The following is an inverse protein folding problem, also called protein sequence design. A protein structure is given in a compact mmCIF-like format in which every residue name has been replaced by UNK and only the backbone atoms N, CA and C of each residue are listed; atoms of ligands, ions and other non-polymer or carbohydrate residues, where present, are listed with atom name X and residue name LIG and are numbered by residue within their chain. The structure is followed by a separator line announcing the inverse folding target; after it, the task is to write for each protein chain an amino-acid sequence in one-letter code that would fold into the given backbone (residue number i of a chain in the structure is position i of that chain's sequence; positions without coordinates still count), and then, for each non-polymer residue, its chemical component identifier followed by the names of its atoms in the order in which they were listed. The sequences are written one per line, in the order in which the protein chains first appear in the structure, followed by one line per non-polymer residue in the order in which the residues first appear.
data_IF_040995487813
#
_entry.id   IF_040995487813
#
_cell.length_a   1.000
_cell.length_b   1.000
_cell.length_c   1.000
_cell.angle_alpha   90.00
_cell.angle_beta   90.00
_cell.angle_gamma   90.00
#
_symmetry.space_group_name_H-M   'P 1'
#
loop_
_entity.id
_entity.type
_entity.pdbx_description
1 polymer ?
#
# COMPACT_ATOMS: atom_id res chain seq x y z
N UNK A 1 64.45 -61.55 21.44
CA UNK A 1 64.35 -60.55 22.03
C UNK A 1 63.83 -59.21 21.52
N UNK A 2 62.99 -58.34 22.19
CA UNK A 2 62.41 -56.84 21.91
C UNK A 2 61.04 -57.43 21.14
N UNK A 3 60.03 -56.52 21.11
CA UNK A 3 59.21 -55.71 22.12
C UNK A 3 57.63 -55.50 22.10
N UNK A 4 56.93 -54.59 23.08
CA UNK A 4 55.51 -54.94 22.63
C UNK A 4 55.39 -53.03 22.55
N UNK A 5 54.37 -52.67 21.72
CA UNK A 5 53.59 -51.59 21.83
C UNK A 5 52.96 -51.13 20.99
N UNK A 6 51.11 -51.32 21.77
CA UNK A 6 50.22 -51.10 21.15
C UNK A 6 50.02 -49.55 20.42
N UNK A 7 49.82 -49.57 19.24
CA UNK A 7 49.06 -47.86 19.42
C UNK A 7 47.30 -47.85 18.41
N UNK A 8 46.64 -46.72 19.09
CA UNK A 8 45.44 -46.64 18.46
C UNK A 8 45.62 -45.63 17.64
N UNK A 9 43.97 -45.78 17.22
CA UNK A 9 43.95 -44.75 15.52
C UNK A 9 43.67 -42.88 15.71
N UNK A 10 44.06 -42.49 15.20
CA UNK A 10 43.45 -40.94 14.50
C UNK A 10 42.86 -40.94 13.37
N UNK A 11 42.00 -40.41 13.26
CA UNK A 11 41.04 -40.17 12.02
C UNK A 11 41.48 -38.97 12.14
N UNK A 12 41.73 -38.15 10.47
CA UNK A 12 41.65 -36.95 9.81
C UNK A 12 40.63 -36.11 10.26
N UNK A 13 40.82 -35.17 10.46
CA UNK A 13 39.80 -33.75 10.28
C UNK A 13 39.84 -33.31 8.65
N UNK A 14 38.58 -33.48 7.99
CA UNK A 14 38.63 -32.82 6.85
C UNK A 14 38.59 -31.65 7.26
N UNK A 15 39.03 -30.19 6.40
CA UNK A 15 39.05 -29.06 7.15
C UNK A 15 37.43 -28.20 6.57
N UNK A 16 36.82 -27.82 7.46
CA UNK A 16 35.64 -26.89 7.24
C UNK A 16 36.38 -25.29 6.75
N UNK A 17 36.14 -25.07 5.69
CA UNK A 17 36.88 -23.66 5.64
C UNK A 17 35.69 -22.62 5.90
N UNK A 18 36.49 -21.75 6.64
CA UNK A 18 35.74 -20.44 7.62
C UNK A 18 35.04 -19.54 6.55
N UNK A 19 33.69 -19.47 6.57
CA UNK A 19 33.09 -18.49 6.51
C UNK A 19 33.59 -17.03 6.72
N UNK A 20 34.07 -15.76 5.76
CA UNK A 20 34.59 -14.25 6.41
C UNK A 20 33.56 -13.82 7.26
N UNK A 21 34.11 -12.79 7.69
CA UNK A 21 33.72 -12.27 9.11
C UNK A 21 32.35 -11.34 8.25
N UNK A 22 32.34 -10.81 6.74
CA UNK A 22 31.57 -10.01 5.79
C UNK A 22 30.24 -11.35 5.71
N UNK A 23 30.73 -12.24 5.39
CA UNK A 23 29.70 -13.70 4.76
C UNK A 23 28.35 -13.88 6.23
N UNK A 24 29.34 -14.17 7.77
CA UNK A 24 28.61 -14.05 8.92
C UNK A 24 27.50 -12.59 8.96
N UNK A 25 28.35 -10.92 8.36
CA UNK A 25 27.82 -9.68 9.06
C UNK A 25 25.82 -10.02 7.79
N UNK A 26 26.53 -10.38 6.76
CA UNK A 26 25.45 -10.73 5.64
C UNK A 26 23.97 -11.64 5.95
N UNK A 27 24.61 -13.29 6.50
CA UNK A 27 24.13 -14.02 7.04
C UNK A 27 23.31 -13.39 8.63
N UNK A 28 24.02 -12.20 9.40
CA UNK A 28 23.45 -11.27 10.37
C UNK A 28 21.96 -11.08 10.15
N UNK A 29 21.70 -9.81 8.85
CA UNK A 29 20.85 -9.05 8.49
C UNK A 29 20.04 -10.15 8.08
N UNK A 30 20.15 -11.28 8.10
CA UNK A 30 18.68 -12.08 6.87
C UNK A 30 17.60 -13.25 7.63
N UNK A 31 18.04 -13.00 9.43
CA UNK A 31 17.69 -14.36 10.14
C UNK A 31 17.33 -13.47 11.59
N UNK A 32 16.09 -12.70 11.81
CA UNK A 32 15.44 -11.83 12.99
C UNK A 32 15.93 -12.37 14.67
N UNK A 33 15.20 -14.55 14.62
CA UNK A 33 15.38 -15.03 15.93
C UNK A 33 16.69 -15.59 16.02
N UNK A 34 17.64 -16.29 14.76
CA UNK A 34 18.64 -16.57 14.85
C UNK A 34 19.29 -15.32 15.53
N UNK A 35 19.62 -14.31 15.07
CA UNK A 35 20.32 -13.48 15.33
C UNK A 35 20.37 -13.01 16.86
N UNK A 36 18.84 -12.98 17.41
CA UNK A 36 18.58 -12.96 18.70
C UNK A 36 19.23 -13.86 19.67
N UNK A 37 19.52 -15.40 19.34
CA UNK A 37 19.89 -15.92 19.80
C UNK A 37 21.32 -16.45 19.57
N UNK A 38 22.32 -15.96 18.63
CA UNK A 38 23.78 -15.56 18.44
C UNK A 38 24.23 -14.60 19.03
N UNK A 39 23.40 -13.80 19.67
CA UNK A 39 23.60 -12.35 20.21
C UNK A 39 23.64 -12.73 21.69
N UNK A 40 22.33 -13.60 22.50
CA UNK A 40 22.53 -14.11 23.90
C UNK A 40 23.19 -15.02 23.93
N UNK A 41 23.57 -16.26 22.87
CA UNK A 41 24.87 -16.89 22.88
C UNK A 41 26.63 -16.21 23.25
N UNK A 42 26.96 -15.52 22.61
CA UNK A 42 27.89 -14.53 22.82
C UNK A 42 28.20 -13.72 23.94
N UNK A 43 26.84 -13.36 24.53
CA UNK A 43 27.13 -12.57 25.67
C UNK A 43 27.40 -13.87 27.10
N UNK A 44 26.69 -14.69 26.66
CA UNK A 44 26.72 -15.82 27.85
C UNK A 44 28.32 -16.65 27.27
N UNK A 45 28.99 -16.70 26.38
CA UNK A 45 30.20 -17.23 26.66
C UNK A 45 31.14 -16.13 26.86
N UNK A 46 30.79 -14.72 26.33
CA UNK A 46 31.84 -13.34 27.49
C UNK A 46 31.77 -13.78 28.50
N UNK A 47 30.66 -13.94 29.07
CA UNK A 47 30.61 -14.40 30.89
C UNK A 47 31.42 -15.89 31.19
N UNK A 48 31.12 -16.59 30.49
CA UNK A 48 32.47 -17.78 30.74
C UNK A 48 33.87 -17.08 30.76
N UNK A 49 34.16 -16.69 29.50
CA UNK A 49 35.38 -16.08 29.65
C UNK A 49 36.13 -15.06 30.35
N UNK A 50 34.86 -14.40 31.43
CA UNK A 50 35.41 -13.45 32.20
C UNK A 50 35.28 -13.71 33.49
N UNK A 51 35.01 -15.30 33.82
CA UNK A 51 34.68 -15.81 35.14
C UNK A 51 36.23 -16.75 35.30
N UNK A 52 36.43 -17.49 33.98
CA UNK A 52 37.80 -18.10 34.06
C UNK A 52 38.93 -17.31 34.21
N UNK A 53 39.03 -16.19 33.62
CA UNK A 53 39.93 -15.24 33.99
C UNK A 53 40.49 -14.36 35.10
N UNK A 54 39.94 -15.29 36.55
CA UNK A 54 40.24 -14.94 37.44
C UNK A 54 41.53 -14.77 37.69
N UNK A 55 42.24 -13.26 38.60
CA UNK A 55 43.81 -12.70 38.77
C UNK A 55 43.67 -11.26 38.99
N UNK A 56 42.51 -10.77 39.99
CA UNK A 56 42.48 -9.33 40.30
C UNK A 56 42.12 -8.03 39.44
N UNK A 57 40.87 -8.50 39.30
CA UNK A 57 40.37 -6.89 38.87
C UNK A 57 39.49 -6.55 39.90
N UNK A 58 38.70 -5.27 40.03
CA UNK A 58 37.75 -4.58 40.79
C UNK A 58 36.76 -4.90 40.04
N UNK A 59 36.03 -5.89 41.25
CA UNK A 59 33.91 -6.26 41.10
C UNK A 59 33.33 -5.07 40.70
N UNK A 60 33.92 -3.98 41.37
CA UNK A 60 32.76 -3.13 41.43
C UNK A 60 32.88 -2.06 39.72
N UNK A 61 33.64 -2.26 39.43
CA UNK A 61 34.73 -1.98 37.64
C UNK A 61 33.70 -2.79 36.73
N UNK A 62 33.36 -4.17 36.80
CA UNK A 62 33.32 -5.27 36.10
C UNK A 62 31.76 -4.74 36.00
N UNK A 63 30.93 -4.93 37.31
CA UNK A 63 29.95 -5.18 37.57
C UNK A 63 29.05 -3.61 36.76
N UNK A 64 29.53 -2.28 37.09
CA UNK A 64 29.65 -1.15 36.24
C UNK A 64 29.80 -1.24 34.51
N UNK A 65 30.49 -2.27 34.08
CA UNK A 65 30.69 -2.28 32.52
C UNK A 65 29.52 -3.47 31.79
N UNK A 66 29.63 -4.57 33.03
CA UNK A 66 27.96 -5.52 32.52
C UNK A 66 26.69 -4.94 32.74
N UNK A 67 26.78 -4.14 33.62
CA UNK A 67 25.50 -2.88 33.38
C UNK A 67 25.44 -1.96 32.77
N UNK A 68 26.50 -1.57 31.88
CA UNK A 68 26.20 -0.17 31.14
C UNK A 68 26.47 -1.36 29.81
N UNK A 69 26.70 -2.78 29.66
CA UNK A 69 26.67 -3.85 28.35
C UNK A 69 24.89 -3.88 28.57
N UNK A 70 24.96 -4.56 29.14
CA UNK A 70 23.58 -4.50 29.35
C UNK A 70 22.19 -3.65 29.27
N UNK A 71 22.73 -2.79 29.27
CA UNK A 71 21.98 -0.85 29.25
C UNK A 71 22.22 -0.85 28.27
N UNK A 72 23.69 -0.82 27.45
CA UNK A 72 23.28 -0.68 25.94
C UNK A 72 22.92 -1.37 24.77
N UNK A 73 23.29 -2.68 25.62
CA UNK A 73 22.47 -3.90 24.63
C UNK A 73 20.60 -4.07 24.89
N UNK A 74 19.90 -3.84 25.60
CA UNK A 74 18.29 -3.61 25.89
C UNK A 74 18.27 -1.96 24.88
N UNK A 75 19.17 -1.06 25.01
CA UNK A 75 19.10 0.07 24.07
C UNK A 75 19.37 -0.46 22.87
N UNK A 76 19.89 -0.94 21.96
CA UNK A 76 20.46 -1.27 20.68
C UNK A 76 19.17 -2.55 20.54
N UNK A 77 18.88 -3.30 21.36
CA UNK A 77 17.16 -4.36 21.07
C UNK A 77 16.16 -3.44 21.14
N UNK A 78 16.45 -2.00 21.81
CA UNK A 78 15.27 -1.54 21.45
C UNK A 78 14.75 -0.37 20.74
N UNK A 79 16.23 0.30 20.01
CA UNK A 79 16.24 0.95 18.86
C UNK A 79 16.48 -0.23 17.55
N UNK A 80 16.70 -1.09 17.49
CA UNK A 80 16.75 -2.14 16.06
C UNK A 80 15.68 -2.98 16.36
N UNK A 81 14.77 -2.82 16.85
CA UNK A 81 13.21 -3.40 16.58
C UNK A 81 12.44 -3.11 15.16
N UNK A 82 12.32 -4.45 14.55
CA UNK A 82 11.75 -4.38 13.62
C UNK A 82 9.99 -4.56 13.71
N UNK A 83 10.23 -4.33 14.76
CA UNK A 83 8.50 -4.60 15.54
C UNK A 83 8.24 -3.16 16.00
N UNK A 84 9.47 -1.98 15.66
CA UNK A 84 9.26 -0.58 15.90
C UNK A 84 8.61 -0.35 14.81
N UNK A 85 8.99 -0.06 13.34
CA UNK A 85 8.93 0.26 12.29
C UNK A 85 8.32 -0.55 11.99
N UNK A 86 7.83 -1.72 11.94
CA UNK A 86 6.28 -2.56 11.97
C UNK A 86 5.27 -1.88 12.99
N UNK A 87 5.29 -1.48 13.78
CA UNK A 87 4.37 -1.01 14.63
C UNK A 87 3.59 0.83 14.27
N UNK A 88 5.32 1.02 13.65
CA UNK A 88 4.95 2.23 13.10
C UNK A 88 3.83 2.19 11.32
N UNK A 89 4.09 1.33 10.99
CA UNK A 89 3.60 0.55 9.87
C UNK A 89 1.98 0.07 9.50
N UNK A 90 1.98 -0.88 10.48
CA UNK A 90 1.32 -1.52 10.61
C UNK A 90 -0.20 -1.86 11.75
N UNK A 91 0.07 -0.32 12.04
CA UNK A 91 -0.81 0.13 12.68
C UNK A 91 -1.32 -0.45 14.06
N UNK A 92 -0.20 -0.97 15.05
CA UNK A 92 -0.36 -1.51 16.32
C UNK A 92 -0.84 -0.33 16.86
N UNK A 93 -2.31 0.28 17.18
CA UNK A 93 -3.15 0.45 17.47
C UNK A 93 -2.98 2.37 17.47
N UNK A 94 -3.16 3.09 16.53
CA UNK A 94 -3.68 4.29 16.84
C UNK A 94 -2.93 5.73 16.40
N UNK A 95 -2.28 5.50 15.08
CA UNK A 95 -1.80 6.53 14.60
C UNK A 95 -1.79 6.95 12.84
N UNK A 96 -1.86 6.02 12.49
CA UNK A 96 -2.17 6.12 10.83
C UNK A 96 -3.57 5.22 10.08
N UNK A 97 -3.93 4.24 10.98
CA UNK A 97 -5.09 3.79 10.07
C UNK A 97 -4.21 2.50 9.67
N UNK A 98 -4.83 1.44 8.39
CA UNK A 98 -3.83 0.54 8.17
C UNK A 98 -3.08 1.05 6.91
N UNK A 99 -1.85 0.51 6.46
CA UNK A 99 -1.13 1.23 5.67
C UNK A 99 -1.76 0.13 4.45
N UNK A 100 -1.63 0.65 3.13
CA UNK A 100 -1.97 0.39 1.79
C UNK A 100 -0.72 0.72 0.70
N UNK A 101 -0.33 -0.46 -0.12
CA UNK A 101 0.82 -0.15 -0.91
C UNK A 101 0.41 0.39 -1.94
N UNK A 102 0.32 1.65 -2.75
CA UNK A 102 -0.29 2.07 -4.29
C UNK A 102 1.15 1.56 -5.19
N UNK A 103 1.25 0.67 -6.19
CA UNK A 103 2.26 -0.07 -6.43
C UNK A 103 1.43 -1.39 -7.40
N UNK A 104 1.86 -0.86 -8.90
CA UNK A 104 1.98 -2.24 -9.21
C UNK A 104 3.33 -3.38 -9.67
N UNK A 105 4.24 -2.78 -8.81
CA UNK A 105 5.38 -3.62 -8.53
C UNK A 105 5.52 -4.35 -7.09
N UNK A 106 4.57 -5.82 -8.16
CA UNK A 106 4.33 -6.77 -6.56
C UNK A 106 5.39 -7.41 -5.86
N UNK A 107 6.79 -7.56 -6.59
CA UNK A 107 8.06 -7.90 -5.71
C UNK A 107 8.39 -6.84 -4.95
N UNK A 108 8.10 -5.41 -5.05
CA UNK A 108 8.72 -4.60 -4.05
C UNK A 108 7.69 -4.20 -3.10
N UNK A 109 6.16 -5.14 -3.11
CA UNK A 109 5.17 -4.76 -2.58
C UNK A 109 5.53 -5.52 -0.86
N UNK A 110 5.60 -6.46 -0.88
CA UNK A 110 6.25 -7.01 0.73
C UNK A 110 7.35 -6.86 1.51
N UNK A 111 7.85 -5.74 1.20
CA UNK A 111 8.70 -5.50 1.91
C UNK A 111 8.26 -4.36 2.97
N UNK A 112 7.39 -4.00 2.92
CA UNK A 112 6.24 -2.94 3.41
C UNK A 112 5.37 -3.63 4.03
N UNK A 113 4.80 -4.96 4.40
CA UNK A 113 4.18 -5.54 5.13
C UNK A 113 3.02 -4.81 4.64
N UNK A 114 2.14 -4.44 3.60
CA UNK A 114 0.71 -3.73 3.90
C UNK A 114 -0.36 -4.60 4.07
N UNK A 115 -1.29 -3.51 4.35
CA UNK A 115 -2.38 -4.76 4.55
C UNK A 115 -3.47 -4.56 3.49
N UNK A 116 -3.45 -3.93 2.81
CA UNK A 116 -4.12 -3.98 1.34
C UNK A 116 -3.35 -3.25 0.51
N UNK A 117 -3.76 -3.18 -0.92
CA UNK A 117 -2.56 -2.84 -2.60
C UNK A 117 -3.66 -2.34 -3.27
N UNK A 118 -3.10 -0.99 -4.15
CA UNK A 118 -3.94 -0.57 -5.22
C UNK A 118 -3.12 -0.22 -6.14
N UNK A 119 -3.81 -0.85 -7.43
CA UNK A 119 -3.46 -0.64 -8.58
C UNK A 119 -4.13 0.63 -9.57
N UNK A 120 -3.84 1.16 -10.33
CA UNK A 120 -4.51 2.32 -11.41
C UNK A 120 -3.60 1.96 -13.09
N UNK A 121 -4.39 2.42 -14.00
CA UNK A 121 -4.05 2.04 -15.11
C UNK A 121 -2.16 2.42 -15.47
N UNK A 122 -1.52 3.68 -14.50
CA UNK A 122 -0.46 4.50 -14.80
C UNK A 122 0.86 2.98 -13.99
N UNK A 123 0.40 2.58 -13.14
CA UNK A 123 1.09 1.69 -12.30
C UNK A 123 1.11 0.30 -12.93
N UNK A 124 -0.12 -0.13 -13.44
CA UNK A 124 0.05 -1.34 -14.61
C UNK A 124 0.42 -1.44 -15.36
N UNK A 125 1.03 0.18 -16.52
CA UNK A 125 1.49 0.46 -17.65
C UNK A 125 3.21 0.18 -17.39
N UNK A 126 3.67 1.07 -16.18
CA UNK A 126 4.40 0.67 -15.58
C UNK A 126 5.40 -0.22 -15.29
N UNK A 127 4.57 -1.54 -14.70
CA UNK A 127 4.81 -2.56 -13.89
C UNK A 127 4.94 -3.43 -15.14
N UNK A 128 4.17 -3.23 -16.77
CA UNK A 128 4.00 -4.52 -18.01
C UNK A 128 5.43 -4.06 -18.58
N UNK A 129 5.71 -2.47 -18.34
CA UNK A 129 6.96 -2.38 -19.10
C UNK A 129 8.63 -3.06 -18.54
N UNK A 130 8.39 -3.45 -17.00
CA UNK A 130 9.34 -3.96 -16.46
C UNK A 130 9.82 -5.19 -16.87
N UNK A 131 10.95 -5.85 -17.31
CA UNK A 131 11.40 -6.94 -17.79
C UNK A 131 11.03 -7.98 -17.17
N UNK A 132 10.83 -8.10 -15.88
CA UNK A 132 10.77 -8.92 -14.97
C UNK A 132 9.23 -9.81 -14.42
N UNK A 133 8.62 -8.54 -15.06
CA UNK A 133 7.15 -9.25 -15.60
C UNK A 133 6.46 -9.44 -16.61
N UNK A 134 7.69 -9.96 -18.05
CA UNK A 134 7.47 -10.16 -19.27
C UNK A 134 6.50 -11.41 -19.04
N UNK A 135 6.87 -12.57 -18.17
CA UNK A 135 6.29 -13.31 -17.83
C UNK A 135 4.95 -13.30 -17.76
N UNK A 136 4.10 -12.44 -17.31
CA UNK A 136 2.92 -12.53 -17.51
C UNK A 136 1.95 -12.12 -18.19
N UNK A 137 2.62 -11.51 -19.73
CA UNK A 137 2.17 -11.07 -20.79
C UNK A 137 1.80 -12.00 -21.50
N UNK A 138 2.47 -13.48 -21.45
CA UNK A 138 2.71 -14.51 -22.50
C UNK A 138 1.09 -15.16 -22.06
N UNK A 139 0.76 -15.19 -21.45
CA UNK A 139 -0.65 -15.86 -20.27
C UNK A 139 -1.98 -14.92 -20.94
N UNK A 140 -1.58 -13.36 -20.56
CA UNK A 140 -2.87 -12.74 -21.40
C UNK A 140 -2.73 -13.02 -22.56
N UNK A 141 -2.09 -12.93 -23.51
CA UNK A 141 -2.20 -12.64 -25.09
C UNK A 141 -2.79 -14.09 -25.27
N UNK A 142 -2.38 -15.32 -24.70
CA UNK A 142 -3.36 -16.29 -25.38
C UNK A 142 -4.55 -16.37 -24.96
N UNK A 143 -4.81 -15.58 -23.37
CA UNK A 143 -6.17 -15.79 -22.93
C UNK A 143 -7.21 -14.99 -24.35
N UNK A 144 -6.43 -13.28 -24.26
CA UNK A 144 -6.48 -12.78 -25.05
C UNK A 144 -7.33 -13.73 -26.44
N UNK A 145 -6.34 -14.06 -27.09
CA UNK A 145 -6.76 -14.71 -28.37
C UNK A 145 -7.78 -15.97 -28.30
N UNK A 146 -7.98 -16.66 -27.12
CA UNK A 146 -9.04 -17.56 -26.94
C UNK A 146 -10.50 -16.94 -26.60
N UNK A 147 -10.54 -15.59 -26.34
CA UNK A 147 -11.72 -14.89 -26.21
C UNK A 147 -12.15 -14.20 -27.15
N UNK A 148 -10.96 -13.44 -27.71
CA UNK A 148 -11.40 -12.61 -28.57
C UNK A 148 -12.04 -12.75 -30.05
N UNK A 149 -12.55 -12.17 -30.85
CA UNK A 149 -13.25 -12.01 -32.31
C UNK A 149 -12.36 -11.47 -32.97
N UNK A 150 -11.96 -10.64 -32.69
CA UNK A 150 -10.95 -9.47 -33.74
C UNK A 150 -9.98 -8.90 -32.98
N UNK A 151 -8.50 -8.49 -33.84
CA UNK A 151 -7.57 -7.79 -32.83
C UNK A 151 -8.43 -7.18 -31.36
N UNK A 152 -8.92 -6.11 -31.40
CA UNK A 152 -9.54 -5.03 -30.80
C UNK A 152 -9.79 -6.38 -29.36
N UNK A 153 -10.51 -6.87 -29.91
CA UNK A 153 -11.30 -7.90 -28.71
C UNK A 153 -10.73 -8.87 -28.07
N UNK A 154 -9.43 -9.46 -28.47
CA UNK A 154 -8.48 -10.09 -28.11
C UNK A 154 -7.48 -8.96 -27.14
N UNK A 155 -7.41 -7.83 -27.45
CA UNK A 155 -6.10 -7.17 -26.91
C UNK A 155 -7.22 -6.45 -25.37
N UNK A 156 -8.92 -6.16 -25.49
CA UNK A 156 -9.18 -6.00 -24.48
C UNK A 156 -9.59 -6.85 -23.38
N UNK A 157 -9.48 -8.13 -24.24
CA UNK A 157 -9.48 -9.29 -23.05
C UNK A 157 -8.19 -9.86 -22.84
N UNK A 158 -7.12 -9.57 -23.42
CA UNK A 158 -6.45 -9.89 -22.48
C UNK A 158 -5.36 -8.75 -21.87
N UNK A 159 -5.90 -7.54 -22.00
CA UNK A 159 -6.06 -6.28 -20.40
C UNK A 159 -6.60 -6.81 -19.53
N UNK A 160 -7.59 -6.79 -19.71
CA UNK A 160 -8.41 -7.72 -18.50
C UNK A 160 -7.43 -8.93 -17.31
N UNK A 161 -7.67 -9.79 -18.43
CA UNK A 161 -6.05 -10.78 -18.07
C UNK A 161 -5.00 -10.16 -17.50
N UNK A 162 -3.96 -9.52 -17.84
CA UNK A 162 -3.13 -8.84 -17.17
C UNK A 162 -3.81 -8.07 -15.94
N UNK A 163 -4.79 -7.41 -15.46
CA UNK A 163 -5.00 -6.51 -14.43
C UNK A 163 -5.29 -7.56 -13.73
N UNK A 164 -6.19 -8.72 -13.80
CA UNK A 164 -6.18 -10.10 -12.60
C UNK A 164 -4.89 -11.17 -12.25
N UNK A 165 -4.41 -10.86 -13.23
CA UNK A 165 -2.61 -11.73 -12.88
C UNK A 165 -2.12 -10.84 -12.47
N UNK A 166 -1.93 -9.46 -12.04
CA UNK A 166 -0.72 -9.12 -11.55
C UNK A 166 -1.58 -8.72 -9.94
N UNK A 167 -3.28 -8.31 -9.88
CA UNK A 167 -3.61 -8.54 -8.77
C UNK A 167 -3.98 -10.49 -7.71
N UNK A 168 -3.27 -11.39 -9.03
CA UNK A 168 -3.21 -12.38 -8.29
C UNK A 168 -1.59 -12.32 -7.94
N UNK A 169 -0.94 -12.42 -8.15
CA UNK A 169 0.13 -12.08 -7.39
C UNK A 169 0.16 -10.90 -6.20
N UNK A 170 -0.45 -10.14 -6.48
CA UNK A 170 -0.32 -8.77 -5.54
C UNK A 170 -1.05 -9.93 -3.97
N UNK A 171 -2.11 -10.15 -4.12
CA UNK A 171 -2.82 -11.19 -3.70
C UNK A 171 -1.95 -12.18 -2.71
N UNK A 172 -1.36 -12.76 -2.92
CA UNK A 172 -0.06 -13.95 -2.31
C UNK A 172 0.43 -13.49 -1.51
N UNK A 173 0.88 -12.51 -1.37
CA UNK A 173 1.96 -11.63 -0.80
C UNK A 173 1.17 -10.65 0.27
N UNK A 174 0.00 -9.99 0.27
CA UNK A 174 -0.94 -9.21 1.49
C UNK A 174 -2.33 -9.88 1.69
N UNK A 175 -2.33 -9.58 3.01
CA UNK A 175 -3.19 -10.57 3.64
C UNK A 175 -4.92 -9.88 3.24
N UNK A 176 -4.52 -8.35 3.02
CA UNK A 176 -6.29 -8.12 2.49
C UNK A 176 -6.32 -7.73 0.95
N UNK A 177 -6.78 -6.86 0.69
CA UNK A 177 -7.53 -6.69 -1.07
C UNK A 177 -6.87 -5.82 -1.96
N UNK A 178 -7.01 -5.95 -2.82
CA UNK A 178 -6.15 -5.69 -4.26
C UNK A 178 -7.39 -4.34 -4.76
N UNK A 179 -6.96 -3.22 -5.25
CA UNK A 179 -7.72 -2.36 -5.96
C UNK A 179 -7.73 -2.46 -7.34
N UNK A 180 -8.74 -3.04 -8.23
CA UNK A 180 -8.28 -2.95 -9.71
C UNK A 180 -9.10 -2.21 -10.46
N UNK A 181 -8.29 -1.34 -11.05
CA UNK A 181 -9.44 0.23 -11.78
C UNK A 181 -9.91 -0.68 -13.59
N UNK A 182 -11.27 -0.18 -13.29
CA UNK A 182 -11.90 -0.52 -14.68
C UNK A 182 -11.23 0.75 -15.72
N UNK A 183 -11.28 0.11 -17.53
CA UNK A 183 -11.04 1.21 -18.25
C UNK A 183 -11.89 2.61 -18.31
N UNK A 184 -10.83 3.54 -17.67
CA UNK A 184 -11.04 5.36 -17.90
C UNK A 184 -11.81 5.58 -18.67
N UNK A 185 -12.04 4.87 -19.43
CA UNK A 185 -12.82 5.45 -20.82
C UNK A 185 -14.43 5.07 -20.92
N UNK A 186 -14.76 4.31 -19.82
CA UNK A 186 -15.54 3.99 -19.58
C UNK A 186 -16.71 4.84 -18.18
N UNK A 187 -15.33 5.92 -17.79
CA UNK A 187 -15.68 7.00 -16.55
C UNK A 187 -17.38 7.73 -16.47
N UNK A 188 -18.22 7.46 -18.05
CA UNK A 188 -19.10 8.32 -18.11
C UNK A 188 -20.16 7.68 -18.75
N UNK A 189 -20.16 5.86 -18.54
CA UNK A 189 -20.82 4.69 -19.00
C UNK A 189 -20.87 4.44 -18.11
N UNK A 190 -21.89 4.00 -17.59
CA UNK A 190 -22.63 3.20 -16.12
C UNK A 190 -22.39 2.02 -16.47
N UNK A 191 -23.32 1.35 -17.63
CA UNK A 191 -24.05 0.27 -17.99
C UNK A 191 -23.10 -0.46 -18.48
N UNK A 192 -21.83 0.40 -19.08
CA UNK A 192 -20.60 -0.42 -19.45
C UNK A 192 -19.58 -0.97 -18.09
N UNK A 193 -19.45 0.59 -17.38
CA UNK A 193 -18.93 0.11 -15.83
C UNK A 193 -19.26 -1.00 -14.87
N UNK A 194 -20.25 -1.07 -15.40
CA UNK A 194 -21.03 -1.60 -14.20
C UNK A 194 -20.58 -4.02 -14.95
N UNK A 195 -21.06 -3.84 -16.30
CA UNK A 195 -20.60 -5.03 -16.76
C UNK A 195 -19.07 -5.23 -16.83
N UNK A 196 -17.95 -4.39 -17.13
CA UNK A 196 -16.57 -4.72 -17.20
C UNK A 196 -15.80 -5.22 -15.71
N UNK A 197 -16.69 -4.20 -14.34
CA UNK A 197 -16.54 -4.46 -13.17
C UNK A 197 -17.09 -6.14 -12.74
N UNK A 198 -17.99 -6.76 -13.51
CA UNK A 198 -18.66 -7.87 -13.06
C UNK A 198 -17.97 -9.21 -13.99
N UNK A 199 -17.47 -8.42 -15.38
CA UNK A 199 -16.21 -9.35 -16.17
C UNK A 199 -15.13 -9.53 -15.18
N UNK A 200 -14.34 -8.12 -14.82
CA UNK A 200 -12.94 -8.41 -13.72
C UNK A 200 -13.21 -9.36 -12.62
N UNK A 201 -14.17 -9.47 -12.43
CA UNK A 201 -14.35 -10.46 -11.03
C UNK A 201 -14.97 -11.68 -11.01
N UNK A 202 -15.28 -11.96 -12.53
CA UNK A 202 -15.47 -13.54 -13.02
C UNK A 202 -13.92 -14.18 -13.23
N UNK A 203 -12.97 -12.96 -13.83
CA UNK A 203 -11.43 -13.18 -13.95
C UNK A 203 -11.03 -13.82 -13.05
N UNK A 204 -11.12 -12.85 -12.19
CA UNK A 204 -10.81 -13.33 -10.64
C UNK A 204 -11.33 -14.62 -9.90
N UNK A 205 -11.98 -14.73 -10.02
CA UNK A 205 -12.70 -16.41 -10.12
C UNK A 205 -12.30 -17.27 -10.74
N UNK A 206 -12.43 -16.94 -11.86
CA UNK A 206 -11.57 -18.03 -13.02
C UNK A 206 -9.73 -18.36 -12.09
N UNK A 207 -9.28 -17.86 -11.74
CA UNK A 207 -7.80 -17.45 -10.96
C UNK A 207 -7.85 -18.66 -9.49
N UNK A 208 -8.52 -18.66 -9.27
CA UNK A 208 -10.02 -19.18 -7.77
C UNK A 208 -8.94 -17.47 -7.29
N UNK A 209 -9.32 -16.39 -7.45
CA UNK A 209 -9.32 -14.82 -6.45
C UNK A 209 -10.77 -15.20 -5.76
N UNK A 210 -11.42 -15.06 -5.02
CA UNK A 210 -13.23 -14.72 -4.18
C UNK A 210 -12.90 -13.13 -4.32
N UNK A 211 -14.45 -12.98 -4.85
CA UNK A 211 -14.50 -11.31 -4.79
C UNK A 211 -14.29 -10.48 -3.49
N UNK A 212 -14.05 -11.19 -2.77
CA UNK A 212 -13.85 -10.53 -1.15
C UNK A 212 -12.24 -10.06 -1.24
N UNK A 213 -11.92 -10.46 -1.77
CA UNK A 213 -10.21 -9.97 -1.91
C UNK A 213 -10.07 -9.08 -2.68
N UNK A 214 -10.55 -8.39 -3.49
CA UNK A 214 -11.06 -7.42 -4.60
C UNK A 214 -11.73 -6.03 -4.49
N UNK A 215 -10.81 -4.91 -5.02
CA UNK A 215 -11.98 -3.72 -4.58
C UNK A 215 -12.13 -3.01 -6.07
N UNK A 216 -13.12 -3.12 -7.06
CA UNK A 216 -13.12 -2.62 -8.04
C UNK A 216 -13.18 -1.49 -7.89
N UNK A 217 -11.71 -0.92 -8.41
CA UNK A 217 -11.93 0.85 -8.33
C UNK A 217 -12.41 1.58 -10.26
N UNK A 218 -13.15 2.52 -9.38
CA UNK A 218 -13.97 3.35 -10.63
C UNK A 218 -14.11 4.83 -10.32
N UNK A 219 -13.69 4.86 -11.17
CA UNK A 219 -13.33 7.52 -11.25
C UNK A 219 -14.67 7.58 -10.54
N UNK A 220 -14.78 8.73 -9.74
CA UNK A 220 -15.82 9.00 -9.13
C UNK A 220 -16.44 10.03 -10.09
N UNK A 221 -16.77 9.73 -11.08
CA UNK A 221 -18.17 10.41 -11.89
C UNK A 221 -19.19 10.20 -11.51
N UNK A 222 -20.49 11.22 -11.85
CA UNK A 222 -21.89 10.33 -11.67
C UNK A 222 -22.12 9.24 -11.89
N UNK A 223 -21.93 8.81 -13.01
CA UNK A 223 -22.04 7.49 -13.70
C UNK A 223 -21.13 6.15 -12.96
N UNK A 224 -19.65 6.74 -12.83
CA UNK A 224 -19.12 5.44 -11.95
C UNK A 224 -19.65 5.68 -10.29
N UNK A 225 -20.37 6.83 -9.79
CA UNK A 225 -20.90 6.52 -8.20
C UNK A 225 -22.31 5.56 -8.58
N UNK A 226 -23.25 5.74 -9.78
CA UNK A 226 -24.05 4.83 -10.01
C UNK A 226 -23.98 3.78 -10.24
N UNK A 227 -22.87 3.52 -10.68
CA UNK A 227 -22.20 2.10 -11.18
C UNK A 227 -21.70 1.79 -9.69
N UNK A 228 -21.16 2.06 -9.03
CA UNK A 228 -21.03 1.60 -7.84
C UNK A 228 -21.96 1.21 -6.83
N UNK A 229 -22.61 2.03 -6.79
CA UNK A 229 -23.90 1.65 -5.78
C UNK A 229 -24.95 0.72 -6.26
N UNK A 230 -25.10 0.42 -7.75
CA UNK A 230 -25.51 -1.46 -8.10
C UNK A 230 -24.63 -2.42 -7.59
N UNK A 231 -23.59 -2.23 -7.82
CA UNK A 231 -22.22 -3.38 -7.84
C UNK A 231 -22.13 -3.86 -6.29
N UNK A 232 -22.17 -2.59 -5.37
CA UNK A 232 -22.29 -2.83 -3.87
C UNK A 232 -24.04 -3.55 -3.50
N UNK A 233 -25.15 -3.05 -4.05
CA UNK A 233 -26.19 -3.05 -3.44
C UNK A 233 -26.83 -4.66 -4.06
N UNK A 234 -26.53 -4.95 -5.59
CA UNK A 234 -27.13 -6.02 -6.29
C UNK A 234 -26.36 -7.18 -6.40
N UNK A 235 -24.88 -7.21 -6.33
CA UNK A 235 -24.08 -7.60 -6.44
C UNK A 235 -23.05 -8.17 -5.97
N UNK A 236 -23.32 -7.36 -4.44
CA UNK A 236 -22.33 -7.32 -3.35
C UNK A 236 -20.56 -7.64 -3.88
N UNK A 237 -20.79 -6.87 -4.93
CA UNK A 237 -18.99 -6.27 -5.59
C UNK A 237 -18.64 -5.20 -4.54
N UNK A 238 -17.20 -4.98 -3.99
CA UNK A 238 -17.04 -3.79 -3.65
C UNK A 238 -16.32 -2.83 -4.11
N UNK A 239 -16.29 -1.40 -4.12
CA UNK A 239 -15.86 -0.80 -4.84
C UNK A 239 -15.04 0.28 -4.02
N UNK A 240 -14.06 0.47 -4.57
CA UNK A 240 -13.22 1.40 -4.75
C UNK A 240 -13.38 3.05 -5.61
N UNK A 241 -13.85 4.00 -4.78
CA UNK A 241 -14.42 5.02 -6.00
C UNK A 241 -12.88 5.81 -5.65
N UNK A 242 -12.42 6.55 -6.77
CA UNK A 242 -11.15 7.04 -7.20
C UNK A 242 -10.86 8.22 -7.64
N UNK A 243 -10.09 8.88 -8.21
CA UNK A 243 -10.60 10.40 -8.94
C UNK A 243 -11.34 11.02 -8.03
N UNK A 244 -11.16 10.98 -6.42
CA UNK A 244 -12.19 11.95 -5.65
C UNK A 244 -11.49 12.92 -5.66
N UNK A 245 -11.89 14.24 -5.65
CA UNK A 245 -11.17 15.61 -5.55
C UNK A 245 -12.19 16.46 -4.59
N UNK A 246 -13.48 16.96 -4.76
CA UNK A 246 -14.38 17.47 -3.59
C UNK A 246 -15.32 16.66 -3.36
N UNK A 247 -15.94 17.59 -2.32
CA UNK A 247 -16.84 17.27 -1.46
C UNK A 247 -18.13 16.58 -1.83
N UNK A 248 -18.32 17.11 -3.25
CA UNK A 248 -19.83 16.72 -3.59
C UNK A 248 -19.58 15.23 -4.13
N UNK A 249 -18.55 14.71 -4.51
CA UNK A 249 -17.97 13.31 -4.79
C UNK A 249 -18.37 12.29 -3.63
N UNK A 250 -17.27 12.92 -2.76
CA UNK A 250 -17.91 12.50 -1.24
C UNK A 250 -19.34 11.98 -0.82
N UNK A 251 -19.83 12.88 -0.39
CA UNK A 251 -21.15 13.01 -0.05
C UNK A 251 -22.18 11.96 -0.89
N UNK A 252 -21.77 11.93 -2.44
CA UNK A 252 -22.52 11.16 -3.31
C UNK A 252 -22.18 9.62 -2.97
N UNK A 253 -20.89 9.39 -2.74
CA UNK A 253 -20.42 7.87 -2.63
C UNK A 253 -20.77 7.62 -1.32
N UNK A 254 -21.35 8.14 0.24
CA UNK A 254 -21.35 7.81 1.35
C UNK A 254 -22.75 7.18 1.16
N UNK A 255 -23.92 8.11 0.40
CA UNK A 255 -24.90 7.46 0.07
C UNK A 255 -25.22 6.60 -0.88
N UNK A 256 -24.10 6.05 -2.01
CA UNK A 256 -24.62 5.16 -2.42
C UNK A 256 -24.32 3.60 -1.97
N UNK A 257 -23.34 4.36 -0.50
CA UNK A 257 -22.50 3.11 0.61
C UNK A 257 -21.88 2.08 -0.20
N UNK A 258 -20.90 2.81 -0.80
CA UNK A 258 -19.66 1.94 -1.47
C UNK A 258 -19.04 2.15 -0.13
N UNK A 259 -17.92 0.68 -0.95
CA UNK A 259 -17.06 0.52 0.41
C UNK A 259 -16.21 1.06 0.92
N UNK A 260 -15.67 1.85 -0.02
CA UNK A 260 -13.99 2.88 0.32
C UNK A 260 -14.22 3.85 -0.97
N UNK A 261 -13.42 4.96 -0.38
CA UNK A 261 -12.93 5.98 -1.41
C UNK A 261 -11.62 6.08 -1.32
N UNK A 262 -11.21 7.09 -2.12
CA UNK A 262 -9.99 7.29 -2.22
C UNK A 262 -10.00 8.50 -2.90
N UNK A 263 -10.11 9.54 -2.08
CA UNK A 263 -9.82 11.03 -2.03
C UNK A 263 -8.33 11.75 -1.84
N UNK A 264 -8.20 12.01 -3.18
CA UNK A 264 -6.24 12.43 -3.90
C UNK A 264 -6.23 13.90 -2.70
N UNK A 265 -4.66 13.70 -2.27
CA UNK A 265 -4.61 15.04 -1.97
C UNK A 265 -3.44 15.63 -2.33
N UNK A 266 -2.08 14.86 -2.96
CA UNK A 266 -1.07 15.45 -3.95
C UNK A 266 -1.35 16.64 -5.26
N UNK A 267 -2.53 15.27 -6.10
CA UNK A 267 -3.20 16.44 -6.97
C UNK A 267 -3.49 16.98 -6.99
N UNK A 268 -4.31 17.44 -5.60
CA UNK A 268 -5.14 18.86 -4.80
C UNK A 268 -4.30 19.88 -5.00
N UNK A 269 -2.75 19.65 -4.07
CA UNK A 269 -1.90 20.35 -3.93
C UNK A 269 -1.22 20.51 -5.73
N UNK A 270 -1.00 19.87 -6.16
CA UNK A 270 -0.32 20.43 -7.47
C UNK A 270 -1.26 21.16 -8.33
N UNK A 271 -3.05 21.14 -8.60
CA UNK A 271 -3.57 21.84 -8.85
C UNK A 271 -3.66 23.82 -8.25
N UNK A 272 -3.48 23.82 -6.98
CA UNK A 272 -3.18 25.08 -6.03
C UNK A 272 -1.99 25.35 -6.46
N UNK A 273 -0.71 24.86 -6.39
CA UNK A 273 0.38 25.51 -6.75
C UNK A 273 0.51 26.03 -7.98
N UNK A 274 -0.06 25.49 -9.02
CA UNK A 274 -0.50 25.89 -10.20
C UNK A 274 -1.20 27.13 -10.31
N UNK A 275 -2.40 27.56 -10.31
CA UNK A 275 -2.89 28.47 -9.58
C UNK A 275 -3.25 29.31 -9.01
N UNK A 276 -2.59 29.58 -8.25
CA UNK A 276 -2.25 30.17 -6.56
C UNK A 276 -0.63 29.88 -5.98
N UNK A 277 0.11 30.12 -6.49
CA UNK A 277 1.53 29.66 -6.62
C UNK A 277 2.14 30.37 -5.44
N UNK A 278 1.71 31.66 -5.05
CA UNK A 278 2.25 32.04 -3.32
C UNK A 278 1.64 32.05 -2.26
N UNK A 279 1.01 30.96 -2.51
CA UNK A 279 0.17 30.24 -1.48
C UNK A 279 0.74 29.31 -0.36
N UNK A 280 0.38 29.34 0.90
CA UNK A 280 0.79 28.64 1.95
C UNK A 280 0.47 27.26 1.83
N UNK A 281 0.91 26.17 1.58
CA UNK A 281 0.67 24.88 1.44
C UNK A 281 1.75 23.67 2.82
N UNK A 282 1.95 24.17 3.62
CA UNK A 282 2.58 23.62 4.89
C UNK A 282 2.07 22.65 5.32
N UNK A 283 2.49 21.45 5.63
CA UNK A 283 1.57 20.81 6.73
C UNK A 283 -0.19 20.82 6.63
N UNK A 284 -0.42 20.76 7.71
CA UNK A 284 -1.93 21.14 7.52
C UNK A 284 -2.75 22.03 6.60
N UNK A 285 -2.18 23.06 5.92
CA UNK A 285 -2.20 24.32 5.28
C UNK A 285 -2.69 23.68 4.12
N UNK A 286 -1.93 22.37 3.48
CA UNK A 286 -2.15 22.08 2.26
C UNK A 286 -3.48 21.27 2.05
N UNK A 287 -4.42 21.79 0.94
CA UNK A 287 -5.54 21.78 0.28
C UNK A 287 -6.14 20.95 0.19
N UNK A 288 -4.99 19.66 -0.13
CA UNK A 288 -5.55 18.07 -0.27
C UNK A 288 -5.57 17.25 1.22
N UNK A 289 -4.60 18.16 1.84
CA UNK A 289 -4.96 18.03 3.12
C UNK A 289 -6.60 18.21 4.23
N UNK A 290 -6.00 19.36 3.79
CA UNK A 290 -7.78 19.89 4.17
C UNK A 290 -9.10 19.16 3.75
N UNK A 291 -8.94 18.57 2.64
CA UNK A 291 -10.49 17.89 1.63
C UNK A 291 -10.28 16.57 2.28
N UNK A 292 -9.64 16.10 2.78
CA UNK A 292 -9.82 14.62 2.82
C UNK A 292 -10.04 14.65 4.58
N UNK A 293 -9.29 15.86 5.00
CA UNK A 293 -10.44 16.01 6.85
C UNK A 293 -11.50 16.33 6.90
N UNK A 294 -11.82 16.91 5.80
CA UNK A 294 -13.02 17.89 5.67
C UNK A 294 -14.22 16.45 5.80
N UNK A 295 -13.82 15.64 4.68
CA UNK A 295 -14.68 14.39 4.24
C UNK A 295 -14.78 13.39 5.26
N UNK A 296 -13.15 12.98 5.82
CA UNK A 296 -13.43 12.45 6.98
C UNK A 296 -14.47 12.75 8.27
N UNK A 297 -13.94 14.11 8.45
CA UNK A 297 -14.77 14.32 9.73
C UNK A 297 -16.60 14.54 9.36
N UNK A 298 -16.67 15.11 7.95
CA UNK A 298 -18.17 14.85 7.63
C UNK A 298 -19.15 13.23 7.88
N UNK A 299 -18.07 12.26 7.18
CA UNK A 299 -18.29 10.73 7.43
C UNK A 299 -18.78 10.39 8.48
N UNK A 300 -17.66 10.54 9.97
CA UNK A 300 -17.67 10.14 11.07
C UNK A 300 -18.67 10.87 11.46
N UNK A 301 -19.28 12.21 11.86
CA UNK A 301 -20.37 13.04 11.89
C UNK A 301 -21.33 12.48 12.10
N UNK A 302 -21.93 11.85 10.73
CA UNK A 302 -22.88 11.39 9.79
C UNK A 302 -23.00 9.52 9.97
N UNK A 303 -21.92 9.14 10.60
CA UNK A 303 -22.27 7.41 10.87
C UNK A 303 -21.91 7.04 9.54
N UNK A 304 -21.33 7.62 8.66
CA UNK A 304 -20.83 6.52 7.22
C UNK A 304 -19.84 5.50 7.80
N UNK A 305 -20.59 4.38 6.73
CA UNK A 305 -19.69 3.30 7.08
C UNK A 305 -18.33 3.32 6.29
N UNK A 306 -18.63 4.02 4.92
CA UNK A 306 -17.77 3.98 4.07
C UNK A 306 -15.98 4.58 4.51
N UNK A 307 -14.97 3.41 3.89
CA UNK A 307 -13.78 3.75 4.44
C UNK A 307 -13.07 4.92 4.01
N UNK A 308 -12.64 5.68 4.50
CA UNK A 308 -11.68 6.80 4.03
C UNK A 308 -10.46 6.33 3.56
N UNK A 309 -9.91 6.16 2.46
CA UNK A 309 -8.35 6.49 2.13
C UNK A 309 -7.72 7.26 1.55
N UNK A 310 -6.97 8.01 2.48
CA UNK A 310 -5.82 8.96 1.40
C UNK A 310 -5.12 7.96 0.58
N UNK A 311 -5.23 9.35 -0.34
CA UNK A 311 -4.05 8.55 -1.63
C UNK A 311 -3.81 9.93 -2.42
N UNK A 312 -2.60 9.29 -3.66
CA UNK A 312 -1.66 10.44 -4.01
C UNK A 312 -0.80 11.10 -3.32
N UNK A 313 -0.50 10.85 -2.43
CA UNK A 313 1.03 12.23 -1.72
C UNK A 313 2.07 12.08 -2.38
N UNK A 314 2.65 13.33 -2.12
CA UNK A 314 3.64 13.84 -2.72
C UNK A 314 4.42 13.86 -1.55
N UNK A 315 4.39 13.86 -0.24
CA UNK A 315 5.78 13.90 1.01
C UNK A 315 5.04 13.08 1.69
N UNK A 316 6.19 12.87 2.94
CA UNK A 316 5.66 12.18 4.17
C UNK A 316 4.54 13.17 5.27
N UNK A 317 5.09 14.17 5.04
CA UNK A 317 4.09 15.52 5.93
C UNK A 317 2.50 15.42 5.44
N UNK A 318 2.22 15.25 4.47
CA UNK A 318 0.63 15.08 3.96
C UNK A 318 0.26 13.64 4.57
N UNK A 319 0.80 12.84 4.71
CA UNK A 319 0.47 11.09 5.16
C UNK A 319 0.35 11.81 6.78
N UNK A 320 1.35 12.43 7.52
CA UNK A 320 1.59 12.48 8.79
C UNK A 320 1.00 13.29 9.37
N UNK A 321 0.22 14.29 8.24
CA UNK A 321 -1.13 15.47 8.45
C UNK A 321 -2.66 14.16 8.96
N UNK A 322 -2.25 13.27 7.89
CA UNK A 322 -3.45 12.27 7.96
C UNK A 322 -3.48 10.83 8.55
N UNK A 323 -2.37 11.10 9.25
CA UNK A 323 -2.23 10.22 10.78
C UNK A 323 -3.74 9.96 11.47
N UNK A 324 -4.32 8.49 11.57
CA UNK A 324 -5.25 8.58 12.06
C UNK A 324 -6.60 8.20 11.22
N UNK A 325 -6.66 8.75 9.84
CA UNK A 325 -7.13 8.31 8.58
C UNK A 325 -7.84 6.67 8.32
N UNK A 326 -8.85 6.04 7.95
CA UNK A 326 -9.09 4.81 7.89
C UNK A 326 -8.10 3.85 7.34
N UNK A 327 -7.46 4.61 6.10
CA UNK A 327 -6.52 3.81 5.36
C UNK A 327 -5.51 4.83 4.44
N UNK A 328 -4.73 4.84 4.65
CA UNK A 328 -3.49 5.65 3.63
C UNK A 328 -3.19 4.35 2.23
N UNK A 329 -2.97 5.32 1.43
CA UNK A 329 -2.79 4.34 0.27
C UNK A 329 -1.05 5.12 0.07
N UNK A 330 0.46 4.50 -0.24
CA UNK A 330 1.34 5.49 -0.40
C UNK A 330 2.01 4.62 -1.34
N UNK A 331 2.83 4.95 -2.25
CA UNK A 331 3.69 4.80 -3.12
C UNK A 331 4.73 4.41 -1.86
N UNK A 332 5.62 2.78 -2.85
CA UNK A 332 7.00 2.48 -2.57
C UNK A 332 8.39 3.39 -1.68
N UNK A 333 8.32 4.71 -2.34
CA UNK A 333 9.32 5.42 -2.21
C UNK A 333 8.84 6.38 -1.13
N UNK A 334 7.30 6.51 -0.65
CA UNK A 334 6.90 7.47 0.69
C UNK A 334 7.58 6.41 1.53
N UNK A 335 6.96 5.17 1.69
CA UNK A 335 6.61 4.08 2.79
C UNK A 335 8.54 4.26 3.11
N UNK A 336 9.66 3.73 1.67
CA UNK A 336 10.59 3.51 2.26
C UNK A 336 11.39 4.86 3.41
N UNK A 337 10.80 5.87 2.53
CA UNK A 337 11.42 7.65 3.70
C UNK A 337 10.01 7.76 5.02
N UNK A 338 8.92 6.84 5.14
CA UNK A 338 8.37 6.53 6.87
C UNK A 338 9.32 5.90 7.27
N UNK A 339 9.52 4.55 6.56
CA UNK A 339 10.41 3.57 7.24
C UNK A 339 11.74 4.30 7.65
N UNK A 340 12.85 5.00 7.02
CA UNK A 340 14.12 5.12 7.66
C UNK A 340 13.69 6.85 8.61
N UNK A 341 12.58 7.03 8.94
CA UNK A 341 12.15 7.84 9.80
C UNK A 341 12.18 7.92 10.88
N UNK A 342 13.11 8.66 11.68
CA UNK A 342 13.04 8.52 13.32
C UNK A 342 11.67 9.22 13.86
N UNK A 343 10.79 10.04 13.23
CA UNK A 343 10.13 11.16 13.99
C UNK A 343 8.73 10.05 14.36
N UNK A 344 8.29 10.41 15.31
CA UNK A 344 7.42 9.68 16.26
C UNK A 344 6.20 10.41 15.24
N UNK A 345 5.18 9.58 14.44
CA UNK A 345 3.93 9.58 14.24
C UNK A 345 3.04 10.03 15.34
N UNK A 346 2.00 11.19 15.36
CA UNK A 346 1.01 10.80 16.24
C UNK A 346 -0.57 11.13 15.24
N UNK A 347 -1.70 10.50 15.90
CA UNK A 347 -2.74 10.33 15.65
C UNK A 347 -3.10 11.76 15.38
N UNK A 348 -3.91 12.39 14.19
CA UNK A 348 -4.47 13.87 13.93
C UNK A 348 -5.95 14.47 13.46
N UNK A 349 -6.52 12.85 13.13
CA UNK A 349 -7.52 12.19 12.70
C UNK A 349 -7.68 11.11 13.40
N UNK A 350 -9.24 11.01 14.47
CA UNK A 350 -9.89 9.89 15.28
C UNK A 350 -11.80 10.07 14.95
N UNK A 351 -12.29 9.43 15.21
CA UNK A 351 -14.02 9.33 15.14
C UNK A 351 -14.30 10.38 16.64
N UNK A 352 -13.58 10.50 17.91
CA UNK A 352 -14.05 11.28 18.57
C UNK A 352 -13.87 12.44 18.47
N UNK A 353 -12.76 12.75 18.09
CA UNK A 353 -12.08 14.21 17.69
C UNK A 353 -13.25 14.64 16.68
N UNK A 354 -13.49 14.08 15.47
CA UNK A 354 -14.67 14.48 14.31
C UNK A 354 -16.18 14.37 14.58
N UNK A 355 -16.33 13.75 15.74
CA UNK A 355 -17.61 13.87 16.53
C UNK A 355 -17.70 15.07 17.04
N UNK A 356 -16.86 15.58 18.01
CA UNK A 356 -16.51 16.65 18.42
C UNK A 356 -16.44 18.06 17.75
N UNK A 357 -15.86 18.00 16.62
CA UNK A 357 -15.49 19.39 15.59
C UNK A 357 -16.93 19.95 15.09
N UNK A 358 -16.52 20.92 14.71
CA UNK A 358 -17.56 22.06 14.49
C UNK A 358 -18.85 21.02 13.24
N UNK A 359 -20.20 21.43 13.76
CA UNK A 359 -20.72 20.45 13.36
C UNK A 359 -20.85 20.80 11.39
N UNK A 360 -20.59 19.72 10.84
CA UNK A 360 -20.90 19.68 8.99
C UNK A 360 -22.26 20.05 8.64
N UNK A 361 -22.67 20.99 7.77
CA UNK A 361 -24.27 20.44 7.60
C UNK A 361 -24.55 19.38 6.49
N UNK A 362 -25.75 18.69 7.12
CA UNK A 362 -25.91 17.17 6.55
C UNK A 362 -26.23 17.81 4.88
N UNK A 363 -26.02 17.39 3.56
CA UNK A 363 -26.29 17.33 2.20
C UNK A 363 -26.61 16.39 1.71
N UNK A 364 -27.45 16.11 -0.10
CA UNK A 364 -27.74 14.76 -1.00
C UNK A 364 -27.71 15.22 -1.84
N UNK A 365 -26.66 14.46 -2.79
CA UNK A 365 -26.84 14.46 -3.86
C UNK A 365 -26.63 13.32 -4.55
N UNK A 366 -26.94 11.58 -4.27
CA UNK A 366 -26.98 10.95 -5.26
C UNK A 366 -28.54 10.35 -5.95
N UNK A 367 -29.41 10.94 -5.60
CA UNK A 367 -30.84 10.77 -6.01
C UNK A 367 -30.88 12.18 -6.81
N UNK A 368 -30.14 13.11 -7.35
CA UNK A 368 -30.33 14.42 -8.09
C UNK A 368 -29.18 14.74 -8.45
N UNK A 369 -29.07 14.17 -9.80
CA UNK A 369 -28.28 14.12 -10.89
C UNK A 369 -27.57 16.03 -11.22
N UNK A 370 -28.49 16.80 -11.80
CA UNK A 370 -28.35 17.92 -11.58
C UNK A 370 -27.51 19.02 -10.63
N UNK A 371 -28.05 18.53 -9.44
CA UNK A 371 -27.53 18.88 -8.03
C UNK A 371 -26.06 18.63 -8.21
N UNK A 372 -25.63 17.40 -8.13
CA UNK A 372 -24.53 16.86 -8.04
C UNK A 372 -23.51 17.52 -9.57
N UNK A 373 -23.82 18.04 -10.54
CA UNK A 373 -23.18 18.00 -11.47
C UNK A 373 -22.99 19.95 -11.23
N UNK A 374 -23.70 20.64 -10.97
CA UNK A 374 -23.44 21.98 -10.59
C UNK A 374 -22.56 21.90 -9.45
N UNK A 375 -23.04 21.12 -8.56
CA UNK A 375 -21.61 21.38 -7.26
C UNK A 375 -20.73 21.06 -7.44
N UNK A 376 -20.43 20.41 -8.71
CA UNK A 376 -19.47 19.56 -9.00
C UNK A 376 -18.31 20.65 -9.87
N UNK A 377 -19.39 21.20 -10.98
CA UNK A 377 -18.98 22.45 -11.65
C UNK A 377 -18.26 23.55 -11.34
N UNK A 378 -19.12 24.42 -10.09
CA UNK A 378 -18.63 25.03 -8.91
C UNK A 378 -17.72 24.85 -8.20
N UNK A 379 -16.94 23.66 -7.91
CA UNK A 379 -15.34 23.14 -7.24
C UNK A 379 -14.43 23.36 -8.38
N UNK A 380 -13.74 24.57 -9.02
CA UNK A 380 -13.30 24.06 -10.71
C UNK A 380 -11.93 23.19 -10.35
N UNK A 381 -11.43 23.29 -9.08
CA UNK A 381 -10.47 22.10 -9.04
C UNK A 381 -10.68 20.71 -9.11
N UNK A 382 -11.25 20.50 -8.48
CA UNK A 382 -12.03 18.92 -8.66
C UNK A 382 -12.52 18.77 -10.31
N UNK A 383 -13.54 19.50 -10.77
CA UNK A 383 -13.83 19.23 -12.27
C UNK A 383 -12.30 18.93 -12.83
N UNK A 384 -11.44 20.27 -12.86
CA UNK A 384 -10.29 20.00 -13.79
C UNK A 384 -9.62 18.57 -13.17
N UNK A 385 -9.45 18.43 -12.05
CA UNK A 385 -8.28 17.27 -11.82
C UNK A 385 -9.29 15.81 -12.06
N UNK A 386 -10.08 15.74 -11.85
CA UNK A 386 -11.29 14.64 -12.43
C UNK A 386 -11.12 14.20 -13.71
N UNK A 387 -11.24 15.15 -14.92
CA UNK A 387 -11.36 15.13 -16.05
C UNK A 387 -9.91 15.39 -16.87
N UNK A 388 -8.92 15.38 -16.09
CA UNK A 388 -7.30 15.73 -16.18
C UNK A 388 -7.32 13.81 -15.83
N UNK A 389 -7.48 13.41 -14.46
CA UNK A 389 -7.33 12.14 -14.02
C UNK A 389 -7.54 10.79 -14.69
N UNK A 390 -9.32 11.69 -15.19
CA UNK A 390 -9.84 10.17 -16.61
C UNK A 390 -8.72 10.18 -18.03
N UNK A 391 -8.64 11.57 -18.57
CA UNK A 391 -7.68 11.71 -19.80
C UNK A 391 -6.43 10.75 -19.24
N UNK A 392 -5.54 10.66 -18.28
CA UNK A 392 -4.35 10.39 -18.26
C UNK A 392 -4.53 9.17 -18.23
N UNK A 393 -5.02 8.40 -17.15
CA UNK A 393 -5.80 7.14 -17.08
C UNK A 393 -6.16 6.21 -18.66
N UNK A 394 -7.12 7.28 -19.41
CA UNK A 394 -6.83 6.46 -20.60
C UNK A 394 -5.84 6.43 -21.40
N UNK A 395 -5.58 7.74 -21.36
CA UNK A 395 -4.06 7.54 -22.75
C UNK A 395 -2.99 6.65 -22.09
N UNK A 396 -2.57 6.10 -20.58
CA UNK A 396 -2.00 4.68 -20.02
C UNK A 396 -2.72 3.20 -20.85
N UNK A 397 -4.16 3.18 -20.67
CA UNK A 397 -5.10 2.16 -21.04
C UNK A 397 -4.53 1.89 -22.72
N UNK A 398 -4.52 3.20 -23.53
CA UNK A 398 -3.92 3.24 -24.94
C UNK A 398 -2.80 2.61 -24.94
N UNK A 399 -1.67 3.36 -24.26
CA UNK A 399 -0.32 2.45 -24.07
C UNK A 399 -0.56 1.35 -23.94
N UNK A 400 -0.61 0.70 -23.19
CA UNK A 400 -0.72 -0.76 -22.82
C UNK A 400 -1.62 -1.16 -23.90
N UNK A 401 -2.43 -1.09 -24.57
CA UNK A 401 -3.22 -1.72 -25.52
C UNK A 401 -2.01 -1.53 -26.70
N UNK A 402 -1.29 -0.95 -26.96
CA UNK A 402 -0.53 -0.37 -28.29
C UNK A 402 1.03 -1.53 -27.77
N UNK A 403 1.36 -1.70 -26.37
CA UNK A 403 2.26 -2.73 -25.96
C UNK A 403 1.70 -4.24 -26.32
N UNK A 404 0.57 -4.66 -25.79
CA UNK A 404 0.23 -6.22 -26.19
C UNK A 404 -0.42 -6.03 -28.33
N UNK A 405 -0.39 -4.98 -28.52
CA UNK A 405 -0.19 -5.31 -29.72
C UNK A 405 0.50 -5.70 -30.33
N UNK A 406 1.88 -5.26 -29.84
CA UNK A 406 3.37 -5.68 -30.22
C UNK A 406 3.67 -7.13 -30.28
N UNK A 407 2.68 -7.74 -29.14
CA UNK A 407 2.86 -9.16 -28.77
C UNK A 407 1.59 -10.10 -29.45
N UNK A 408 0.94 -9.62 -30.33
CA UNK A 408 0.17 -10.40 -31.06
C UNK A 408 0.54 -11.24 -32.11
#
# INVERSE_FOLDING_TARGET
MADRTDTPEQHSDAECAGDTADDLFVRLLQCDDQLADLLRTAATAIRALAEDADGHRDTRAMNQEEDMFEAQTQHWLSTLNPADAHARLSGEAGVAGPVVSDSGDFESIGKYKPQDATTNPSLILAAVQNPKYASLIGPAIEYGKKHGKDEGSVIESAIDRILTLFGQEILKIIPGRVSTEVDAHLSHDTEATIKKAIELIKLYESVGVPKERVLIKIASTWGGIQAARELESKHGIHCNLTLLFGFVQAVACAEAKVTLISPFVGRILDWYKANKPDGDYQGANDPGVKSVRHIYNYYKQNDYNTIVMGASFRSVDEIEELCGCDFLTIAPKLLEQLQDSKKELSPKLGTEQAKSAPTIPKVSYINDKEAFDRALAEDKMASDKLEEGIKKFGEDADALKDILRKHL
#
